data_IF_608161161108
#
_entry.id   IF_608161161108
#
_cell.length_a   1.000
_cell.length_b   1.000
_cell.length_c   1.000
_cell.angle_alpha   90.00
_cell.angle_beta   90.00
_cell.angle_gamma   90.00
#
_symmetry.space_group_name_H-M   'P 1'
#
loop_
_entity.id
_entity.type
_entity.pdbx_description
1 polymer ?
#
# COMPACT_ATOMS: atom_id res chain seq x y z
N UNK A 1 6.40 10.50 -4.02
CA UNK A 1 5.81 9.07 -3.43
C UNK A 1 4.54 8.95 -3.24
N UNK A 2 3.61 8.10 -3.26
CA UNK A 2 2.50 7.99 -3.23
C UNK A 2 1.34 8.16 -2.40
N UNK A 3 0.26 7.70 -2.51
CA UNK A 3 -0.61 7.27 -1.42
C UNK A 3 -1.74 6.04 -1.56
N UNK A 4 -1.46 5.49 -0.42
CA UNK A 4 -2.23 3.87 -0.04
C UNK A 4 -3.00 4.18 0.90
N UNK A 5 -4.02 3.29 0.91
CA UNK A 5 -4.92 2.46 2.00
C UNK A 5 -4.83 0.80 2.10
N UNK A 6 -4.95 0.33 3.28
CA UNK A 6 -5.76 -0.83 3.02
C UNK A 6 -6.52 -1.22 4.36
N UNK A 7 -7.88 -1.85 4.08
CA UNK A 7 -8.84 -1.62 4.88
C UNK A 7 -9.58 -3.26 5.05
N UNK A 8 -9.82 -3.85 6.51
CA UNK A 8 -10.63 -5.06 6.38
C UNK A 8 -11.79 -4.49 7.42
N UNK A 9 -12.69 -5.67 6.81
CA UNK A 9 -14.15 -5.87 7.75
C UNK A 9 -15.13 -4.96 6.83
N UNK A 10 -16.62 -4.64 7.65
CA UNK A 10 -17.71 -4.07 6.80
C UNK A 10 -17.64 -2.32 6.44
N UNK A 11 -17.05 -2.33 5.08
CA UNK A 11 -16.79 -0.95 5.08
C UNK A 11 -17.40 0.12 3.69
N UNK A 12 -18.68 -1.05 3.73
CA UNK A 12 -19.82 -0.51 2.48
C UNK A 12 -20.09 0.52 2.67
N UNK A 13 -20.80 1.15 3.23
CA UNK A 13 -21.48 2.61 3.77
C UNK A 13 -20.18 3.38 3.81
N UNK A 14 -19.16 3.32 4.05
CA UNK A 14 -18.07 4.55 4.16
C UNK A 14 -17.49 4.18 2.88
N UNK A 15 -16.91 3.18 1.91
CA UNK A 15 -16.30 3.07 0.77
C UNK A 15 -16.52 4.28 0.06
N UNK A 16 -17.64 5.20 -0.65
CA UNK A 16 -17.76 6.24 -1.16
C UNK A 16 -17.22 7.34 -0.42
N UNK A 17 -16.70 7.63 0.85
CA UNK A 17 -15.86 8.27 1.69
C UNK A 17 -14.51 8.44 1.47
N UNK A 18 -13.73 6.91 1.98
CA UNK A 18 -12.60 6.33 1.71
C UNK A 18 -12.16 6.58 0.28
N UNK A 19 -12.95 6.40 -0.67
CA UNK A 19 -12.79 7.09 -2.34
C UNK A 19 -12.60 8.44 -2.53
N UNK A 20 -13.16 8.76 -1.58
CA UNK A 20 -13.49 10.38 -1.91
C UNK A 20 -12.19 10.67 -1.09
N UNK A 21 -11.52 10.19 0.09
CA UNK A 21 -10.20 10.81 0.57
C UNK A 21 -9.37 10.42 0.26
N UNK A 22 -8.87 9.21 -0.50
CA UNK A 22 -8.05 9.05 -1.19
C UNK A 22 -7.60 10.35 -2.96
N UNK A 23 -9.20 10.44 -3.21
CA UNK A 23 -8.78 11.27 -4.29
C UNK A 23 -8.25 12.62 -3.80
N UNK A 24 -9.08 13.29 -3.13
CA UNK A 24 -8.38 14.43 -2.61
C UNK A 24 -7.00 14.38 -1.84
N UNK A 25 -6.00 13.69 -1.47
CA UNK A 25 -5.36 13.50 -1.38
C UNK A 25 -4.53 13.02 -2.65
N UNK A 26 -4.54 12.80 -3.84
CA UNK A 26 -4.10 12.62 -4.53
C UNK A 26 -4.37 13.83 -5.80
N UNK A 27 -5.45 14.18 -5.25
CA UNK A 27 -6.01 15.87 -6.64
C UNK A 27 -4.53 16.92 -5.53
N UNK A 28 -4.36 17.07 -4.52
CA UNK A 28 -3.89 18.30 -3.77
C UNK A 28 -3.13 17.57 -2.37
N UNK A 29 -1.52 17.49 -2.24
CA UNK A 29 -0.73 16.57 -0.68
C UNK A 29 -0.41 17.87 -0.59
N UNK A 30 -0.85 17.98 0.51
CA UNK A 30 -0.68 19.10 1.31
C UNK A 30 1.13 18.94 1.70
N UNK A 31 1.05 17.78 2.66
CA UNK A 31 2.16 17.23 3.54
C UNK A 31 3.29 17.00 2.05
N UNK A 32 2.79 17.22 1.14
CA UNK A 32 3.99 16.84 -0.40
C UNK A 32 4.47 18.49 -0.33
N UNK A 33 3.37 18.93 -0.68
CA UNK A 33 3.42 20.63 -0.65
C UNK A 33 4.85 21.38 0.28
N UNK A 34 4.42 20.91 1.27
CA UNK A 34 4.87 21.23 2.73
C UNK A 34 6.33 21.13 2.52
N UNK A 35 6.71 19.88 2.34
CA UNK A 35 8.02 19.21 1.83
C UNK A 35 8.98 20.25 1.11
N UNK A 36 8.17 19.81 -0.04
CA UNK A 36 8.96 20.25 -1.34
C UNK A 36 8.58 21.97 -2.14
N UNK A 37 7.94 22.74 -1.32
CA UNK A 37 7.17 24.21 -2.06
C UNK A 37 7.28 24.27 -3.14
N UNK A 38 7.35 25.13 -4.14
CA UNK A 38 6.49 25.57 -5.32
C UNK A 38 7.08 24.55 -6.28
N UNK A 39 8.38 23.65 -6.08
CA UNK A 39 9.03 23.21 -7.59
C UNK A 39 8.29 21.84 -7.88
N UNK A 40 7.44 21.08 -6.66
CA UNK A 40 6.61 20.17 -7.15
C UNK A 40 5.14 20.31 -7.19
N UNK A 41 5.02 19.77 -8.16
CA UNK A 41 3.12 19.50 -8.59
C UNK A 41 3.14 18.78 -7.27
N UNK A 42 1.98 19.32 -6.56
CA UNK A 42 1.33 18.27 -5.55
C UNK A 42 0.30 16.93 -5.67
N UNK A 43 -0.16 17.06 -6.75
CA UNK A 43 -0.70 15.64 -7.10
C UNK A 43 0.00 14.02 -7.56
N UNK A 44 -1.31 13.36 -7.60
CA UNK A 44 -0.55 12.09 -7.79
C UNK A 44 -0.74 11.15 -9.41
N UNK A 45 -0.59 11.69 -10.19
CA UNK A 45 -1.28 11.99 -11.81
C UNK A 45 -0.94 10.27 -12.16
N UNK A 46 0.30 9.26 -11.76
CA UNK A 46 0.91 8.28 -12.53
C UNK A 46 0.13 7.07 -12.45
N UNK A 47 -1.39 7.02 -12.34
CA UNK A 47 -1.96 6.11 -12.28
C UNK A 47 -2.30 5.81 -11.08
N UNK A 48 -3.45 4.83 -10.55
CA UNK A 48 -3.95 3.84 -9.71
C UNK A 48 -4.27 2.34 -9.98
N UNK A 49 -4.69 1.65 -9.28
CA UNK A 49 -5.55 0.51 -8.76
C UNK A 49 -5.78 0.14 -7.13
N UNK A 50 -6.40 -0.95 -7.70
CA UNK A 50 -6.77 -1.00 -6.45
C UNK A 50 -7.05 -3.40 -6.37
N UNK A 51 -6.81 -3.79 -4.68
CA UNK A 51 -7.07 -5.35 -5.45
C UNK A 51 -8.68 -5.45 -3.61
N UNK A 52 -9.31 -6.07 -3.91
CA UNK A 52 -10.69 -6.60 -3.31
C UNK A 52 -10.35 -8.08 -3.00
N UNK A 53 -10.81 -8.55 -2.13
CA UNK A 53 -11.12 -10.40 -1.99
C UNK A 53 -11.88 -10.20 -0.72
N UNK A 54 -13.26 -10.21 -1.29
CA UNK A 54 -14.60 -10.55 0.27
C UNK A 54 -14.62 -12.22 0.39
N UNK A 55 -13.62 -12.62 0.47
CA UNK A 55 -13.92 -14.09 0.68
C UNK A 55 -14.11 -15.37 -0.10
N UNK A 56 -14.53 -14.90 -1.48
CA UNK A 56 -15.25 -15.69 -2.52
C UNK A 56 -14.42 -15.22 -3.69
N UNK A 57 -14.13 -14.26 -3.99
CA UNK A 57 -13.48 -13.33 -5.42
C UNK A 57 -12.51 -12.49 -5.16
N UNK A 58 -11.48 -12.66 -6.09
CA UNK A 58 -10.75 -11.72 -5.85
C UNK A 58 -11.29 -10.70 -7.36
N UNK A 59 -11.26 -9.20 -6.68
CA UNK A 59 -11.26 -7.99 -7.58
C UNK A 59 -10.32 -7.19 -8.20
N UNK A 60 -9.06 -7.24 -8.98
CA UNK A 60 -7.91 -7.13 -8.90
C UNK A 60 -7.90 -5.43 -10.43
N UNK A 61 -7.97 -4.58 -10.35
CA UNK A 61 -7.47 -3.60 -11.36
C UNK A 61 -6.81 -2.45 -11.52
N UNK A 62 -5.69 -1.89 -12.23
CA UNK A 62 -4.82 -1.20 -12.51
C UNK A 62 -5.31 -0.17 -13.72
N UNK A 63 -5.31 1.32 -13.56
CA UNK A 63 -5.05 2.16 -14.07
C UNK A 63 -4.47 3.30 -14.72
N UNK A 64 -3.88 3.52 -16.08
CA UNK A 64 -3.68 4.56 -16.26
C UNK A 64 -3.47 5.97 -15.90
N UNK A 65 -4.86 6.15 -15.77
CA UNK A 65 -5.58 7.22 -15.45
C UNK A 65 -5.20 7.70 -13.98
N UNK A 66 -5.35 9.09 -13.22
CA UNK A 66 -5.07 9.36 -12.45
C UNK A 66 -6.46 9.13 -11.65
N UNK A 67 -6.20 8.68 -9.83
CA UNK A 67 -7.26 8.36 -9.27
C UNK A 67 -8.70 9.38 -9.28
N UNK A 68 -8.01 10.47 -9.33
CA UNK A 68 -8.98 11.94 -9.08
C UNK A 68 -10.46 12.30 -10.38
N UNK A 69 -9.84 11.36 -11.08
CA UNK A 69 -10.28 11.32 -12.46
C UNK A 69 -11.74 10.27 -12.55
N UNK A 70 -11.65 9.17 -11.47
CA UNK A 70 -11.68 7.85 -11.70
C UNK A 70 -13.46 7.81 -10.80
N UNK A 71 -14.49 6.95 -10.81
CA UNK A 71 -15.64 6.47 -10.04
C UNK A 71 -15.48 5.47 -9.09
N UNK A 72 -15.44 5.39 -7.69
CA UNK A 72 -15.66 4.49 -7.10
C UNK A 72 -15.77 3.07 -7.61
N UNK A 73 -14.28 2.43 -7.55
CA UNK A 73 -14.51 0.55 -7.51
C UNK A 73 -16.08 -0.19 -7.12
N UNK A 74 -16.11 -0.68 -7.85
CA UNK A 74 -17.48 -1.83 -7.44
C UNK A 74 -17.04 -2.95 -6.53
N UNK A 75 -16.83 -2.65 -4.81
CA UNK A 75 -16.09 -3.97 -4.19
C UNK A 75 -16.93 -4.55 -3.24
N UNK A 76 -17.08 -5.56 -2.67
CA UNK A 76 -17.79 -5.76 -1.58
C UNK A 76 -16.96 -5.97 -0.10
N UNK A 77 -17.51 -6.04 0.57
CA UNK A 77 -16.87 -5.84 2.44
C UNK A 77 -15.71 -7.13 2.47
N UNK A 78 -14.89 -7.15 2.72
CA UNK A 78 -13.91 -8.01 3.29
C UNK A 78 -12.53 -7.19 3.45
N UNK A 79 -11.48 -7.53 2.58
CA UNK A 79 -10.06 -7.16 2.27
C UNK A 79 -10.29 -6.59 0.92
N UNK A 80 -9.58 -5.03 1.95
CA UNK A 80 -9.63 -3.80 0.09
C UNK A 80 -8.20 -2.96 0.26
N UNK A 81 -7.22 -2.59 -0.73
CA UNK A 81 -6.07 -2.38 -0.70
C UNK A 81 -6.37 -0.84 -1.81
N UNK A 82 -6.32 0.30 -2.18
CA UNK A 82 -6.14 1.00 -3.30
C UNK A 82 -5.12 1.98 -3.08
N UNK A 83 -4.01 2.30 -4.06
CA UNK A 83 -3.19 2.93 -4.15
C UNK A 83 -3.31 4.25 -5.55
N UNK A 84 -2.95 5.48 -5.11
CA UNK A 84 -2.72 6.63 -5.82
C UNK A 84 -0.91 6.69 -6.12
N UNK A 85 -0.58 6.57 -7.72
CA UNK A 85 0.81 6.39 -7.62
C UNK A 85 0.75 8.12 -8.12
N UNK A 86 2.26 8.21 -7.59
CA UNK A 86 3.15 9.14 -7.80
C UNK A 86 4.53 8.98 -8.30
N UNK A 87 5.08 8.47 -9.63
CA UNK A 87 6.56 8.32 -9.96
C UNK A 87 7.56 8.83 -9.38
N UNK A 88 8.18 8.39 -9.61
CA UNK A 88 10.22 9.18 -9.32
C UNK A 88 10.27 9.17 -10.44
N UNK A 89 11.16 10.48 -10.68
CA UNK A 89 11.55 10.75 -11.82
C UNK A 89 12.60 8.80 -12.40
N UNK A 90 12.57 9.15 -13.68
CA UNK A 90 12.84 7.83 -13.96
C UNK A 90 12.46 6.21 -13.89
N UNK A 91 10.86 6.60 -13.11
CA UNK A 91 10.57 5.51 -13.41
C UNK A 91 9.28 4.88 -14.45
N UNK A 92 9.07 3.71 -14.69
CA UNK A 92 8.30 3.20 -15.53
C UNK A 92 6.66 3.79 -15.68
N UNK A 93 5.79 4.76 -16.48
CA UNK A 93 4.83 4.53 -16.40
C UNK A 93 3.76 3.77 -17.23
N UNK A 94 2.66 4.28 -16.37
CA UNK A 94 1.26 3.16 -17.03
C UNK A 94 0.79 2.18 -16.48
N UNK A 95 -0.03 1.73 -16.72
CA UNK A 95 -1.57 0.65 -15.81
C UNK A 95 -0.54 -0.06 -15.86
N UNK A 96 0.69 -1.08 -16.33
CA UNK A 96 1.02 -2.34 -15.38
C UNK A 96 1.88 -1.71 -14.37
N UNK A 97 2.57 -0.38 -14.43
CA UNK A 97 3.10 0.01 -13.32
C UNK A 97 2.53 0.72 -12.35
N UNK A 98 1.41 0.54 -12.15
CA UNK A 98 0.46 0.96 -11.11
C UNK A 98 0.80 -0.07 -10.12
N UNK A 99 0.35 0.06 -8.89
CA UNK A 99 -0.06 -0.72 -8.02
C UNK A 99 -1.77 -1.35 -7.31
N UNK A 100 -1.92 -2.42 -7.09
CA UNK A 100 -0.60 -3.61 -6.74
C UNK A 100 -0.03 -4.20 -7.39
N UNK A 101 1.06 -4.64 -6.71
CA UNK A 101 1.76 -5.94 -7.52
C UNK A 101 1.35 -6.95 -7.20
N UNK A 102 1.40 -8.07 -7.94
CA UNK A 102 1.02 -9.08 -7.96
C UNK A 102 1.87 -10.54 -8.12
N UNK A 103 1.88 -11.50 -6.61
CA UNK A 103 2.73 -12.43 -7.56
C UNK A 103 2.28 -14.10 -6.14
N UNK A 104 2.45 -14.74 -7.09
CA UNK A 104 2.19 -16.22 -6.91
C UNK A 104 3.43 -16.52 -6.14
N UNK A 105 2.58 -17.56 -4.94
CA UNK A 105 4.09 -18.41 -4.14
C UNK A 105 3.65 -19.88 -4.12
N UNK A 106 4.03 -20.59 -3.51
CA UNK A 106 3.41 -21.92 -3.56
C UNK A 106 2.33 -22.04 -3.18
N UNK A 107 2.22 -21.44 -1.91
CA UNK A 107 0.51 -21.68 -1.36
C UNK A 107 -0.26 -20.86 -1.24
N UNK A 108 0.24 -19.55 -1.55
CA UNK A 108 -0.98 -18.12 -1.60
C UNK A 108 -0.81 -17.89 -3.11
N UNK A 109 -1.55 -16.24 -3.02
CA UNK A 109 -1.53 -15.07 -3.98
C UNK A 109 -0.90 -14.35 -2.81
N UNK A 110 -0.43 -13.04 -3.02
CA UNK A 110 0.38 -12.31 -2.74
C UNK A 110 0.33 -10.69 -3.47
N UNK A 111 -0.33 -9.87 -2.49
CA UNK A 111 -0.68 -8.53 -3.42
C UNK A 111 0.00 -7.59 -2.60
N UNK A 112 0.78 -6.71 -3.29
CA UNK A 112 1.32 -5.30 -2.38
C UNK A 112 1.34 -4.10 -3.13
N UNK A 113 1.40 -3.16 -1.97
CA UNK A 113 0.89 -1.43 -2.39
C UNK A 113 2.47 -1.19 -1.44
N UNK A 114 2.77 -0.33 -2.30
CA UNK A 114 4.31 1.04 -1.64
C UNK A 114 4.14 2.07 -1.96
N UNK A 115 4.46 2.60 -0.52
CA UNK A 115 4.64 3.90 -0.46
C UNK A 115 6.12 4.28 0.48
N UNK A 116 7.37 4.91 -1.01
CA UNK A 116 8.41 4.86 -0.65
C UNK A 116 9.38 4.42 -1.91
N UNK A 117 10.46 3.71 -1.95
CA UNK A 117 11.52 3.31 -2.40
C UNK A 117 12.56 2.40 -1.79
N UNK A 118 12.74 1.29 -2.88
CA UNK A 118 14.30 0.30 -3.05
C UNK A 118 15.19 0.43 -3.95
N UNK A 119 16.22 0.70 -3.28
CA UNK A 119 17.23 0.32 -3.95
C UNK A 119 17.64 -0.96 -4.97
N UNK A 120 16.72 -1.23 -5.69
CA UNK A 120 15.97 -2.46 -6.61
C UNK A 120 17.36 -3.03 -7.23
N UNK A 121 18.46 -2.15 -7.84
CA UNK A 121 19.32 -2.60 -8.27
C UNK A 121 20.65 -3.54 -7.81
N UNK A 122 20.26 -3.50 -6.23
CA UNK A 122 20.98 -4.18 -5.15
C UNK A 122 20.10 -5.75 -4.35
N UNK A 123 18.85 -5.58 -5.25
CA UNK A 123 17.79 -6.88 -5.30
C UNK A 123 18.83 -8.12 -6.21
N UNK A 124 18.81 -9.28 -5.35
CA UNK A 124 19.17 -10.48 -6.35
C UNK A 124 17.67 -11.37 -6.85
N UNK A 125 17.29 -10.89 -8.28
CA UNK A 125 15.98 -11.08 -8.96
C UNK A 125 16.16 -11.59 -9.89
N UNK A 126 15.97 -13.57 -10.47
CA UNK A 126 16.44 -14.22 -11.32
C UNK A 126 14.67 -14.25 -12.38
N UNK A 127 13.70 -13.90 -12.20
CA UNK A 127 12.28 -14.19 -12.35
C UNK A 127 11.97 -12.68 -13.47
N UNK A 128 12.50 -11.56 -12.91
CA UNK A 128 12.30 -10.78 -13.78
C UNK A 128 13.68 -9.81 -14.21
N UNK A 129 13.55 -9.31 -15.05
CA UNK A 129 14.71 -7.80 -15.60
C UNK A 129 14.55 -6.29 -14.71
N UNK A 130 15.36 -6.31 -14.05
CA UNK A 130 15.07 -5.35 -12.90
C UNK A 130 15.46 -4.26 -13.74
N UNK A 131 15.70 -3.74 -15.01
CA UNK A 131 15.20 -2.75 -15.22
C UNK A 131 14.40 -2.26 -16.52
N UNK A 132 13.69 -3.28 -16.42
CA UNK A 132 12.58 -3.21 -16.75
C UNK A 132 10.68 -2.77 -15.91
N UNK A 133 11.57 -3.50 -14.36
CA UNK A 133 10.55 -3.36 -13.80
C UNK A 133 10.52 -2.06 -12.41
N UNK A 134 9.43 -1.92 -11.64
CA UNK A 134 9.47 -0.93 -10.45
C UNK A 134 10.06 -1.47 -9.59
N UNK A 135 11.02 -0.52 -8.75
CA UNK A 135 11.35 -0.81 -7.31
C UNK A 135 10.37 -2.11 -6.51
N UNK A 136 8.94 -1.40 -6.48
CA UNK A 136 8.43 -2.63 -5.77
C UNK A 136 7.88 -3.75 -6.29
N UNK A 137 7.47 -3.70 -7.47
CA UNK A 137 7.48 -5.14 -8.40
C UNK A 137 8.78 -5.75 -7.67
N UNK A 138 9.83 -5.36 -8.15
CA UNK A 138 11.31 -6.05 -7.81
C UNK A 138 11.55 -6.10 -6.68
N UNK A 139 11.14 -5.69 -6.37
CA UNK A 139 11.26 -6.19 -4.39
C UNK A 139 10.26 -7.19 -3.62
N UNK A 140 8.75 -7.43 -4.49
CA UNK A 140 8.13 -8.38 -4.02
C UNK A 140 8.59 -9.74 -4.68
N UNK A 141 9.11 -9.40 -5.98
CA UNK A 141 9.55 -10.87 -6.27
C UNK A 141 10.98 -11.46 -5.38
N UNK A 142 11.51 -10.09 -4.81
CA UNK A 142 13.04 -10.43 -3.79
C UNK A 142 12.69 -11.80 -2.61
N UNK A 143 11.37 -11.41 -2.49
CA UNK A 143 10.39 -12.04 -0.86
C UNK A 143 10.44 -13.69 -1.28
N UNK A 144 11.88 -13.85 -0.73
CA UNK A 144 11.56 -15.76 -0.21
C UNK A 144 10.48 -16.33 0.51
N UNK A 145 9.71 -17.42 -0.64
CA UNK A 145 8.96 -18.07 -0.54
C UNK A 145 9.40 -19.01 1.08
N UNK A 146 9.25 -18.92 2.08
CA UNK A 146 9.38 -19.90 3.18
C UNK A 146 8.36 -20.27 3.41
N UNK A 147 7.31 -20.95 3.27
CA UNK A 147 6.35 -21.75 3.11
C UNK A 147 5.03 -21.24 3.99
N UNK A 148 5.17 -20.50 4.83
CA UNK A 148 4.85 -19.33 5.39
C UNK A 148 5.03 -17.10 5.79
N UNK A 149 3.45 -17.31 5.18
CA UNK A 149 4.17 -15.55 4.95
C UNK A 149 4.30 -14.81 5.94
N UNK A 150 4.45 -14.82 7.31
CA UNK A 150 4.87 -13.99 7.85
C UNK A 150 6.65 -14.04 8.30
N UNK A 151 6.89 -15.20 8.27
CA UNK A 151 8.36 -16.17 7.80
C UNK A 151 9.12 -14.78 6.69
N UNK A 152 8.20 -15.03 5.89
CA UNK A 152 8.70 -14.58 4.37
C UNK A 152 8.88 -13.29 4.12
N UNK A 153 7.97 -12.30 4.71
CA UNK A 153 7.80 -11.09 5.11
C UNK A 153 8.67 -10.64 5.75
N UNK A 154 9.07 -10.97 7.33
CA UNK A 154 10.15 -10.90 8.25
C UNK A 154 11.26 -11.02 7.59
N UNK A 155 11.70 -11.91 6.41
CA UNK A 155 13.28 -12.32 6.11
C UNK A 155 13.31 -10.89 5.07
N UNK A 156 12.59 -10.77 4.43
CA UNK A 156 12.30 -9.43 3.10
C UNK A 156 12.80 -8.20 4.01
N UNK A 157 12.12 -8.07 5.30
CA UNK A 157 12.14 -6.65 6.14
C UNK A 157 13.72 -6.76 6.35
N UNK A 158 13.92 -7.65 7.11
CA UNK A 158 15.34 -7.92 7.83
C UNK A 158 16.71 -7.53 6.76
N UNK A 159 15.88 -8.40 5.33
CA UNK A 159 16.60 -8.17 4.32
C UNK A 159 17.28 -6.49 3.83
N UNK A 160 15.94 -6.13 3.66
CA UNK A 160 15.86 -4.48 3.45
C UNK A 160 16.98 -3.53 4.43
N UNK A 161 16.94 -4.01 6.06
CA UNK A 161 16.96 -3.43 6.91
C UNK A 161 18.95 -3.47 6.70
N UNK A 162 19.53 -4.50 7.02
CA UNK A 162 20.57 -5.30 6.72
C UNK A 162 21.78 -4.94 5.54
N UNK A 163 20.78 -4.33 4.30
CA UNK A 163 21.65 -4.31 3.23
C UNK A 163 21.56 -2.75 3.21
N UNK A 164 20.54 -1.70 3.77
CA UNK A 164 20.42 -0.90 3.44
C UNK A 164 19.46 -0.21 2.22
N UNK A 165 18.22 -1.24 1.46
CA UNK A 165 17.84 -1.04 0.28
C UNK A 165 17.26 -0.02 0.60
N UNK A 166 16.38 0.28 1.55
CA UNK A 166 15.07 1.86 2.03
C UNK A 166 15.65 2.80 1.15
N UNK A 167 15.29 3.51 0.05
CA UNK A 167 15.23 4.75 0.03
C UNK A 167 14.15 5.86 0.05
N UNK A 168 14.55 6.45 1.52
CA UNK A 168 13.49 7.63 2.20
C UNK A 168 12.48 6.89 2.74
N UNK A 169 11.70 5.75 2.68
CA UNK A 169 10.24 5.08 3.32
C UNK A 169 10.31 4.08 2.35
N UNK A 170 9.85 2.55 3.29
CA UNK A 170 9.22 1.59 3.25
C UNK A 170 8.00 1.76 3.89
N UNK A 171 6.97 2.06 3.18
CA UNK A 171 5.33 1.99 4.01
C UNK A 171 5.05 0.60 2.70
N UNK A 172 4.43 -0.29 3.37
CA UNK A 172 3.93 -1.44 3.33
C UNK A 172 2.22 -1.84 3.10
N UNK A 173 1.40 -1.98 2.67
CA UNK A 173 0.28 -2.78 2.81
C UNK A 173 0.22 -4.34 1.94
N UNK A 174 0.39 -5.48 2.64
CA UNK A 174 0.02 -6.68 1.68
C UNK A 174 -1.37 -7.41 1.97
N UNK A 175 -1.91 -7.90 1.05
CA UNK A 175 -2.95 -9.16 0.97
C UNK A 175 -2.10 -10.12 1.00
N UNK A 176 -1.97 -11.42 1.41
CA UNK A 176 -1.95 -12.78 1.33
C UNK A 176 -3.17 -13.19 1.18
N UNK A 177 -3.64 -14.23 0.15
CA UNK A 177 -5.34 -15.32 0.16
C UNK A 177 -4.47 -16.58 -0.08
N UNK A 178 -4.56 -17.72 0.95
CA UNK A 178 -4.29 -18.92 0.84
C UNK A 178 -4.81 -19.51 0.02
N UNK A 179 -4.39 -20.97 -0.72
CA UNK A 179 -5.06 -21.93 -2.05
C UNK A 179 -6.84 -22.47 -1.00
N UNK A 180 -6.77 -21.91 -0.02
CA UNK A 180 -8.46 -22.36 0.66
C UNK A 180 -8.78 -21.01 0.75
N UNK A 181 -8.53 -19.97 0.34
CA UNK A 181 -9.55 -18.83 0.50
C UNK A 181 -9.49 -18.26 1.84
N UNK A 182 -8.65 -18.46 2.64
CA UNK A 182 -8.15 -17.57 3.63
C UNK A 182 -7.05 -16.26 3.42
N UNK A 183 -7.61 -15.61 3.98
CA UNK A 183 -6.49 -13.54 3.56
C UNK A 183 -6.36 -13.39 5.00
N UNK A 184 -4.96 -12.76 4.64
CA UNK A 184 -4.60 -11.77 6.01
C UNK A 184 -4.02 -10.77 5.33
N UNK A 185 -4.05 -9.54 6.38
CA UNK A 185 -3.48 -8.48 5.54
C UNK A 185 -2.48 -8.18 6.91
N UNK A 186 -1.37 -7.30 5.97
CA UNK A 186 -0.46 -7.01 7.01
C UNK A 186 -0.14 -5.48 6.26
N UNK A 187 0.48 -4.93 7.61
CA UNK A 187 1.11 -3.57 7.39
C UNK A 187 2.27 -3.52 8.30
N UNK A 188 3.47 -2.06 7.23
CA UNK A 188 4.50 -1.82 7.79
C UNK A 188 5.24 -0.53 7.22
N UNK A 189 5.88 0.06 8.10
CA UNK A 189 6.30 1.46 8.28
C UNK A 189 7.50 1.74 8.67
N UNK A 190 8.65 1.97 7.73
CA UNK A 190 9.73 2.24 8.27
C UNK A 190 10.23 3.65 7.42
N UNK A 191 11.10 4.52 7.93
CA UNK A 191 11.22 5.63 6.87
C UNK A 191 12.75 5.93 7.74
N UNK A 192 13.62 6.89 6.56
CA UNK A 192 14.97 7.41 6.82
C UNK A 192 14.90 8.65 7.48
N UNK A 193 13.90 9.64 7.57
CA UNK A 193 13.62 10.92 7.44
C UNK A 193 12.29 11.01 7.86
N UNK A 194 11.93 11.68 9.36
CA UNK A 194 10.46 12.15 9.89
C UNK A 194 9.81 12.87 8.93
N UNK A 195 8.58 13.07 8.76
CA UNK A 195 7.88 13.79 8.29
C UNK A 195 6.26 13.62 8.06
N UNK A 196 4.98 14.60 8.16
CA UNK A 196 3.84 13.83 8.50
C UNK A 196 3.80 13.39 6.89
N UNK A 197 4.15 13.75 5.96
CA UNK A 197 4.19 13.08 4.48
C UNK A 197 4.46 11.33 4.45
N UNK A 198 5.26 11.18 5.08
CA UNK A 198 5.23 9.52 5.07
C UNK A 198 5.01 8.57 6.13
N UNK A 199 4.18 9.03 6.72
CA UNK A 199 3.57 8.46 8.00
C UNK A 199 2.19 7.78 7.23
N UNK A 200 2.14 6.52 8.29
CA UNK A 200 0.90 5.61 8.10
C UNK A 200 -0.09 5.64 9.86
N UNK A 201 -1.29 5.61 9.31
CA UNK A 201 -1.99 5.66 10.21
C UNK A 201 -2.98 4.37 11.07
N UNK A 202 -2.94 3.54 11.48
CA UNK A 202 -4.01 3.22 11.53
C UNK A 202 -5.31 3.99 12.32
N UNK A 203 -6.54 2.95 11.64
CA UNK A 203 -7.48 3.84 11.99
C UNK A 203 -8.66 2.64 11.90
N UNK A 204 -9.41 2.77 13.15
CA UNK A 204 -10.50 1.94 14.00
C UNK A 204 -11.93 2.56 13.98
N UNK A 205 -12.68 1.59 13.26
CA UNK A 205 -14.11 2.14 13.50
C UNK A 205 -14.82 0.89 13.89
N UNK A 206 -16.14 0.74 14.45
CA UNK A 206 -16.88 0.08 14.80
C UNK A 206 -17.57 -1.43 13.90
N UNK A 207 -16.98 -1.17 12.41
CA UNK A 207 -17.00 -2.36 11.27
C UNK A 207 -15.99 -2.75 10.85
N UNK A 208 -14.98 -2.04 10.54
CA UNK A 208 -13.75 -1.60 9.63
C UNK A 208 -12.84 -1.34 10.68
N UNK A 209 -11.57 -1.64 10.14
CA UNK A 209 -10.01 -1.06 10.03
C UNK A 209 -9.15 -0.92 9.39
N UNK A 210 -8.53 -0.08 9.29
CA UNK A 210 -7.22 0.17 8.39
C UNK A 210 -6.07 0.80 8.36
N UNK A 211 -5.11 0.68 7.40
CA UNK A 211 -4.19 1.51 7.47
C UNK A 211 -4.10 2.20 6.29
N UNK A 212 -3.44 4.28 6.53
CA UNK A 212 -3.71 5.02 5.15
C UNK A 212 -2.64 5.77 5.27
N UNK A 213 -1.86 6.40 4.37
CA UNK A 213 -1.42 7.41 4.44
C UNK A 213 -1.88 8.75 4.76
N UNK A 214 -1.14 9.56 5.85
CA UNK A 214 -1.38 10.62 6.22
C UNK A 214 -2.42 11.82 5.58
N UNK A 215 -2.09 12.32 4.68
CA UNK A 215 -2.99 13.44 4.05
C UNK A 215 -4.34 12.02 3.60
N UNK A 216 -4.47 11.16 3.49
CA UNK A 216 -6.35 10.34 3.19
C UNK A 216 -6.97 10.49 4.48
N UNK A 217 -6.23 10.32 5.91
CA UNK A 217 -6.91 10.64 7.22
C UNK A 217 -7.76 12.07 7.37
N UNK A 218 -6.78 13.50 6.42
CA UNK A 218 -6.76 14.55 7.30
C UNK A 218 -7.93 15.14 5.87
N UNK A 219 -8.47 13.95 4.90
CA UNK A 219 -9.85 14.65 4.31
C UNK A 219 -10.92 15.15 4.83
N UNK A 220 -11.64 15.99 4.40
CA UNK A 220 -12.72 16.29 4.95
C UNK A 220 -14.39 15.38 4.62
N UNK A 221 -13.89 14.38 3.59
CA UNK A 221 -14.84 13.23 3.51
C UNK A 221 -13.83 11.73 4.18
N UNK A 222 -13.43 11.97 5.21
CA UNK A 222 -12.93 10.65 5.83
C UNK A 222 -13.99 10.15 6.55
N UNK A 223 -14.17 9.31 6.83
CA UNK A 223 -14.84 8.54 7.58
C UNK A 223 -14.89 9.20 8.88
N UNK A 224 -16.27 9.18 9.91
CA UNK A 224 -15.79 8.96 11.59
C UNK A 224 -15.06 7.39 11.87
N UNK A 225 -14.06 7.92 13.31
CA UNK A 225 -13.41 6.44 13.33
C UNK A 225 -13.56 6.63 15.38
N UNK A 226 -13.42 5.77 15.74
CA UNK A 226 -13.04 5.49 17.04
C UNK A 226 -11.64 5.68 18.10
N UNK A 227 -10.87 5.21 16.84
CA UNK A 227 -9.58 4.97 17.44
C UNK A 227 -8.69 5.56 16.28
N UNK A 228 -7.51 5.94 16.97
CA UNK A 228 -6.13 6.59 15.53
C UNK A 228 -4.92 6.47 16.04
N UNK A 229 -4.00 6.07 15.25
CA UNK A 229 -2.64 5.96 15.91
C UNK A 229 -1.54 6.09 15.03
N UNK A 230 -0.39 6.08 15.03
CA UNK A 230 0.71 6.10 14.19
C UNK A 230 1.08 5.14 14.10
N UNK A 231 1.53 3.88 12.94
CA UNK A 231 2.04 2.82 12.99
C UNK A 231 3.61 2.73 13.60
N UNK A 232 3.89 2.18 14.77
CA UNK A 232 5.35 2.11 14.77
C UNK A 232 6.39 1.53 13.82
N UNK A 233 7.79 2.15 13.88
CA UNK A 233 8.73 2.29 13.11
C UNK A 233 9.02 0.90 12.90
N UNK A 234 9.62 0.26 11.61
CA UNK A 234 10.35 -1.37 11.84
C UNK A 234 9.22 -2.59 12.49
N UNK A 235 8.07 -2.15 12.73
CA UNK A 235 6.97 -3.25 13.34
C UNK A 235 6.44 -3.86 12.01
N UNK A 236 6.24 -5.00 12.04
CA UNK A 236 5.60 -5.65 11.50
C UNK A 236 4.03 -5.67 11.95
N UNK A 237 2.84 -5.85 11.25
CA UNK A 237 1.39 -5.63 11.73
C UNK A 237 0.63 -6.81 10.68
N UNK A 238 -0.23 -6.91 11.42
CA UNK A 238 -1.13 -8.11 10.88
C UNK A 238 -2.80 -7.44 11.14
N UNK A 239 -3.21 -6.56 9.99
CA UNK A 239 -4.45 -6.09 10.07
C UNK A 239 -5.93 -6.92 9.97
N UNK A 240 -6.26 -7.46 11.26
CA UNK A 240 -7.29 -8.26 11.23
C UNK A 240 -8.92 -7.55 11.56
N UNK A 241 -9.68 -8.02 11.59
CA UNK A 241 -11.58 -7.66 12.12
C UNK A 241 -11.36 -6.70 13.34
N UNK A 242 -11.01 -8.08 14.17
CA UNK A 242 -10.86 -7.55 15.42
C UNK A 242 -9.71 -6.58 15.98
N UNK A 243 -8.93 -5.82 15.02
CA UNK A 243 -7.90 -4.92 15.29
C UNK A 243 -6.49 -5.27 14.41
N UNK A 244 -5.69 -4.49 15.22
CA UNK A 244 -4.21 -4.49 14.81
C UNK A 244 -3.26 -5.35 15.57
N UNK A 245 -2.61 -6.34 15.38
CA UNK A 245 -1.69 -6.85 15.93
C UNK A 245 -0.10 -6.98 15.22
N UNK A 246 0.89 -6.81 16.71
CA UNK A 246 1.99 -6.62 16.33
C UNK A 246 2.34 -8.34 16.06
N UNK A 247 3.66 -8.77 15.06
CA UNK A 247 4.14 -9.69 14.57
C UNK A 247 5.10 -9.65 14.54
#
# INVERSE_FOLDING_TARGET
MCRLLAVTGDFSDVLGNLFRSIKDAATFDKHLKELYGDEINPNHPDGWGFVNFNGEEINFEKFRDPIYEASPPSVKNGNLMIHARKASKGQPLGALNAHPFHRSLKNSEIFMVHNGGVKKELLKVKEIEIGTHTDTETFLFSIRDRGEIVQSLRDALKMVDHKELMSGALNLAIMDIDRKGFSRMFAYSDYSKESEYIKLYYIESKKWNGVFSSTIVESIHFPDYEHKEILKRKQLYELMESGLKEI
#
